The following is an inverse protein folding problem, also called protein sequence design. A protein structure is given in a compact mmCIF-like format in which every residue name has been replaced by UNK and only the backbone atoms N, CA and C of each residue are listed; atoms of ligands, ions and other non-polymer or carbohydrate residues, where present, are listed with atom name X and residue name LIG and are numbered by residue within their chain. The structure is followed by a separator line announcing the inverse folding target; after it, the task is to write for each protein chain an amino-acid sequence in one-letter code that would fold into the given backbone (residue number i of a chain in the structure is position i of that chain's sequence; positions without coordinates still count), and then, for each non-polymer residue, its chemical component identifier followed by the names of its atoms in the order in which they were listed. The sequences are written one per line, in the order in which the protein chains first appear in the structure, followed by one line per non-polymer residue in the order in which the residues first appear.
data_IF_250184038220
#
_entry.id   IF_250184038220
#
_cell.length_a   1.000
_cell.length_b   1.000
_cell.length_c   1.000
_cell.angle_alpha   90.00
_cell.angle_beta   90.00
_cell.angle_gamma   90.00
#
_symmetry.space_group_name_H-M   'P 1'
#
loop_
_entity.id
_entity.type
_entity.pdbx_description
1 polymer ?
#
# COMPACT_ATOMS: atom_id res chain seq x y z
N UNK A 1 21.44 -19.50 14.86
CA UNK A 1 20.23 -18.54 14.55
C UNK A 1 20.34 -17.37 14.82
N UNK A 2 21.00 -16.81 14.53
CA UNK A 2 21.08 -15.38 14.97
C UNK A 2 21.19 -14.37 13.58
N UNK A 3 22.01 -15.24 12.79
CA UNK A 3 21.97 -14.09 10.90
C UNK A 3 20.47 -13.65 10.26
N UNK A 4 20.04 -14.79 10.38
CA UNK A 4 18.35 -14.74 9.71
C UNK A 4 17.62 -13.82 10.61
N UNK A 5 17.72 -13.11 11.85
CA UNK A 5 17.23 -12.87 12.63
C UNK A 5 17.90 -11.06 12.45
N UNK A 6 18.85 -10.85 12.65
CA UNK A 6 19.77 -9.28 12.01
C UNK A 6 19.10 -9.49 10.39
N UNK A 7 19.10 -9.87 9.45
CA UNK A 7 18.82 -9.73 8.22
C UNK A 7 17.59 -9.13 7.82
N UNK A 8 16.46 -10.16 8.57
CA UNK A 8 15.11 -9.56 8.86
C UNK A 8 15.36 -7.77 9.32
N UNK A 9 15.78 -7.83 10.13
CA UNK A 9 15.50 -6.63 11.12
C UNK A 9 16.21 -5.52 10.38
N UNK A 10 17.18 -5.56 9.70
CA UNK A 10 18.05 -4.51 8.62
C UNK A 10 17.21 -4.36 7.32
N UNK A 11 16.64 -5.27 6.93
CA UNK A 11 15.15 -5.32 5.96
C UNK A 11 13.89 -4.40 6.71
N UNK A 12 13.59 -4.65 7.79
CA UNK A 12 12.79 -4.03 7.76
C UNK A 12 13.00 -2.39 8.50
N UNK A 13 14.48 -2.61 8.61
CA UNK A 13 14.80 -1.24 9.08
C UNK A 13 15.10 -0.31 7.92
N UNK A 14 15.39 -0.72 6.91
CA UNK A 14 15.76 -0.11 5.16
C UNK A 14 13.84 0.27 4.75
N UNK A 15 13.34 -0.48 4.88
CA UNK A 15 11.95 -0.55 4.40
C UNK A 15 11.17 0.81 5.47
N UNK A 16 11.16 0.54 6.57
CA UNK A 16 10.81 2.19 7.35
C UNK A 16 11.14 3.19 6.68
N UNK A 17 13.06 3.56 6.41
CA UNK A 17 13.31 4.56 6.35
C UNK A 17 12.80 4.51 4.49
N UNK A 18 12.70 3.93 3.47
CA UNK A 18 11.95 3.97 2.44
C UNK A 18 10.77 4.30 2.52
N UNK A 19 9.85 4.23 3.38
CA UNK A 19 8.82 4.75 3.79
C UNK A 19 8.87 6.08 4.15
N UNK A 20 9.39 6.63 5.33
CA UNK A 20 9.73 7.75 5.74
C UNK A 20 10.28 8.97 4.77
N UNK A 21 10.87 8.58 3.75
CA UNK A 21 11.85 9.38 2.98
C UNK A 21 10.11 9.74 1.75
N UNK A 22 9.66 8.57 1.39
CA UNK A 22 8.19 8.82 0.68
C UNK A 22 7.37 10.05 1.13
N UNK A 23 7.61 9.86 2.48
CA UNK A 23 7.01 10.88 2.74
C UNK A 23 5.41 10.47 4.53
N UNK A 24 5.69 9.24 4.29
CA UNK A 24 5.35 8.84 5.70
C UNK A 24 5.39 9.18 7.16
N UNK A 25 4.76 9.50 7.90
CA UNK A 25 5.03 9.55 9.21
C UNK A 25 5.57 8.48 9.93
N UNK A 26 6.11 8.75 10.98
CA UNK A 26 6.28 7.50 11.97
C UNK A 26 5.12 6.23 12.46
N UNK A 27 3.98 6.86 12.20
CA UNK A 27 2.81 5.46 12.50
C UNK A 27 2.67 5.04 11.31
N UNK A 28 2.58 5.82 9.68
CA UNK A 28 2.64 5.18 8.75
C UNK A 28 3.80 4.12 8.06
N UNK A 29 4.85 4.05 9.43
CA UNK A 29 6.53 3.95 9.07
C UNK A 29 6.92 2.94 10.11
N UNK A 30 5.64 2.29 10.89
CA UNK A 30 5.51 0.94 11.54
C UNK A 30 6.69 -0.03 11.25
N UNK A 31 6.66 -1.10 12.00
CA UNK A 31 6.95 -2.42 11.45
C UNK A 31 6.01 -2.88 10.86
N UNK A 32 4.92 -3.19 10.80
CA UNK A 32 3.55 -3.58 10.45
C UNK A 32 3.96 -2.63 9.05
N UNK A 33 4.13 -1.47 8.85
CA UNK A 33 3.56 -1.30 7.36
C UNK A 33 5.08 -1.24 6.63
N UNK A 34 6.24 -1.47 7.40
CA UNK A 34 7.38 -1.90 6.49
C UNK A 34 6.94 -3.65 6.21
N UNK A 35 6.65 -4.29 7.03
CA UNK A 35 6.15 -5.65 6.96
C UNK A 35 4.90 -6.19 5.44
N UNK A 36 4.13 -5.20 5.53
CA UNK A 36 3.19 -5.16 4.14
C UNK A 36 4.25 -3.91 3.64
N UNK A 37 4.43 -3.34 3.35
CA UNK A 37 5.67 -2.49 1.82
C UNK A 37 6.61 -3.92 1.17
N UNK A 38 7.30 -4.88 2.35
CA UNK A 38 7.92 -5.99 1.79
C UNK A 38 7.07 -7.06 1.17
N UNK A 39 6.01 -7.00 1.75
CA UNK A 39 5.04 -8.65 1.00
C UNK A 39 4.74 -7.76 -0.05
N UNK A 40 4.40 -6.94 -0.06
CA UNK A 40 4.05 -6.45 -1.64
C UNK A 40 4.96 -6.02 -2.62
N UNK A 41 5.99 -5.88 -2.01
CA UNK A 41 7.29 -5.89 -3.12
C UNK A 41 7.82 -7.35 -3.06
N UNK A 42 7.44 -8.60 -2.48
CA UNK A 42 7.79 -9.46 -2.49
C UNK A 42 9.37 -10.14 -2.08
N UNK A 43 9.75 -8.91 -1.44
CA UNK A 43 11.05 -9.10 -0.70
C UNK A 43 11.10 -9.92 0.78
N UNK A 44 12.28 -11.11 0.44
CA UNK A 44 12.49 -11.98 1.44
C UNK A 44 13.68 -10.82 2.40
N UNK A 45 14.27 -11.72 3.30
CA UNK A 45 15.45 -10.87 4.20
C UNK A 45 16.55 -10.66 3.57
N UNK A 46 16.86 -11.64 2.83
CA UNK A 46 18.11 -11.98 2.29
C UNK A 46 17.98 -11.46 0.70
N UNK A 47 16.60 -11.03 0.09
CA UNK A 47 16.34 -10.56 -1.14
C UNK A 47 17.09 -9.18 -1.60
N UNK A 48 17.81 -9.32 -2.78
CA UNK A 48 18.44 -7.92 -2.65
C UNK A 48 17.06 -6.90 -3.25
N UNK A 49 17.21 -5.37 -3.16
CA UNK A 49 16.26 -4.72 -3.48
C UNK A 49 15.62 -4.74 -4.86
N UNK A 50 16.69 -4.70 -5.90
CA UNK A 50 16.23 -4.50 -7.36
C UNK A 50 15.32 -6.44 -7.82
N UNK A 51 15.11 -6.81 -6.80
CA UNK A 51 14.72 -8.18 -7.05
C UNK A 51 12.59 -7.88 -6.99
N UNK A 52 12.82 -6.67 -6.59
CA UNK A 52 11.13 -5.94 -5.76
C UNK A 52 10.35 -7.10 -7.56
N UNK A 53 8.92 -6.86 -6.98
CA UNK A 53 7.73 -7.02 -7.94
C UNK A 53 6.85 -6.20 -7.67
N UNK A 54 5.61 -5.70 -8.83
CA UNK A 54 4.27 -5.40 -8.23
C UNK A 54 3.37 -6.47 -8.33
N UNK A 55 3.47 -7.98 -7.43
CA UNK A 55 2.31 -8.67 -7.93
C UNK A 55 1.34 -8.10 -6.76
N UNK A 56 -0.18 -8.72 -7.59
CA UNK A 56 -1.33 -8.19 -7.07
C UNK A 56 -1.51 -8.91 -5.75
N UNK A 57 -1.58 -8.34 -4.59
CA UNK A 57 -1.52 -9.64 -3.68
C UNK A 57 -3.25 -8.80 -2.53
N UNK A 58 -3.64 -10.29 -2.15
CA UNK A 58 -4.76 -9.70 -1.32
C UNK A 58 -4.24 -9.78 -0.06
N UNK A 59 -4.89 -9.10 0.97
CA UNK A 59 -4.90 -8.89 2.58
C UNK A 59 -3.88 -10.22 3.11
N UNK A 60 -4.42 -11.50 2.85
CA UNK A 60 -4.64 -12.64 3.43
C UNK A 60 -3.23 -13.42 2.64
N UNK A 61 -2.76 -13.01 0.90
CA UNK A 61 -1.29 -13.22 0.72
C UNK A 61 -0.25 -12.85 1.83
N UNK A 62 -0.56 -11.33 1.68
CA UNK A 62 0.38 -10.03 2.76
C UNK A 62 0.64 -11.06 3.80
N UNK A 63 -0.59 -11.17 4.44
CA UNK A 63 -0.36 -11.59 6.28
C UNK A 63 0.58 -13.49 6.05
N UNK A 64 0.34 -13.68 5.01
CA UNK A 64 0.65 -15.76 4.92
C UNK A 64 2.41 -14.82 4.22
N UNK A 65 2.43 -14.27 3.69
CA UNK A 65 3.95 -13.69 3.46
C UNK A 65 5.24 -13.03 4.31
N UNK A 66 4.42 -12.45 5.80
CA UNK A 66 5.09 -11.77 6.72
C UNK A 66 5.34 -12.91 7.53
N UNK A 67 4.16 -14.00 7.64
CA UNK A 67 4.27 -15.20 8.53
C UNK A 67 5.16 -16.01 8.15
N UNK A 68 5.82 -16.41 6.82
CA UNK A 68 6.33 -17.47 6.35
C UNK A 68 7.71 -16.78 5.87
N UNK A 69 8.06 -15.16 5.71
CA UNK A 69 9.21 -14.69 5.52
C UNK A 69 9.91 -13.68 7.21
N UNK A 70 9.34 -13.51 7.36
CA UNK A 70 9.75 -12.78 8.63
C UNK A 70 9.26 -13.25 10.12
N UNK A 71 8.79 -14.70 10.20
CA UNK A 71 8.19 -15.32 11.36
C UNK A 71 7.04 -14.28 12.02
N UNK A 72 6.78 -13.69 11.13
CA UNK A 72 5.44 -12.62 12.26
C UNK A 72 4.08 -12.94 12.27
N UNK A 73 3.49 -14.07 13.21
CA UNK A 73 2.40 -14.74 12.92
C UNK A 73 1.07 -13.68 13.51
N UNK A 74 0.89 -12.87 12.57
CA UNK A 74 -0.79 -12.17 13.24
C UNK A 74 -1.96 -12.57 12.98
N UNK A 75 -2.88 -12.52 14.17
CA UNK A 75 -4.01 -13.52 14.39
C UNK A 75 -4.89 -12.45 13.12
N UNK A 76 -6.29 -13.61 13.34
CA UNK A 76 -6.98 -12.78 11.97
C UNK A 76 -7.79 -11.93 11.91
N UNK A 77 -8.01 -11.23 12.81
CA UNK A 77 -8.46 -10.01 13.13
C UNK A 77 -7.36 -8.81 12.45
N UNK A 78 -6.54 -8.84 12.64
CA UNK A 78 -5.02 -7.78 11.87
C UNK A 78 -5.76 -8.04 10.72
N UNK A 79 -6.43 -8.69 9.91
CA UNK A 79 -6.58 -8.18 8.45
C UNK A 79 -6.92 -6.54 8.27
N UNK A 80 -8.30 -6.41 9.55
CA UNK A 80 -8.63 -4.88 9.51
C UNK A 80 -8.06 -4.34 9.98
N UNK A 81 -6.74 -4.10 11.10
CA UNK A 81 -6.02 -3.68 10.92
C UNK A 81 -4.99 -3.24 9.64
N UNK A 82 -4.52 -3.99 8.93
CA UNK A 82 -3.34 -4.11 7.80
C UNK A 82 -4.15 -3.34 6.70
N UNK A 83 -5.57 -3.48 6.34
CA UNK A 83 -6.36 -2.44 5.84
C UNK A 83 -7.01 -0.99 5.95
N UNK A 84 -6.93 -0.77 7.30
CA UNK A 84 -7.71 0.36 7.45
C UNK A 84 -6.13 1.21 7.93
N UNK A 85 -5.17 0.57 8.52
CA UNK A 85 -4.00 1.77 9.14
C UNK A 85 -2.72 1.44 8.61
N UNK A 86 -2.75 0.27 7.42
CA UNK A 86 -1.65 0.77 6.65
C UNK A 86 -1.90 0.64 4.93
N UNK A 87 -2.50 -0.66 4.13
CA UNK A 87 -3.16 -0.35 3.10
C UNK A 87 -3.87 0.76 2.28
N UNK A 88 -4.94 1.68 3.59
CA UNK A 88 -5.48 2.86 3.17
C UNK A 88 -4.44 3.80 3.19
N UNK A 89 -3.53 4.26 3.97
CA UNK A 89 -2.55 4.70 4.17
C UNK A 89 -1.63 4.47 2.72
N UNK A 90 -1.62 3.76 2.38
CA UNK A 90 -0.82 3.64 1.05
C UNK A 90 -1.20 4.01 -0.16
N UNK A 91 -2.69 3.80 -0.27
CA UNK A 91 -3.65 4.13 -1.56
C UNK A 91 -3.75 5.42 -1.08
N UNK A 92 -3.89 6.15 -0.14
CA UNK A 92 -3.90 8.09 0.05
C UNK A 92 -2.08 8.99 -0.22
N UNK A 93 -1.33 8.10 0.12
CA UNK A 93 -0.31 8.30 -0.49
C UNK A 93 0.51 7.67 -1.92
N UNK A 94 -0.34 7.11 -2.72
CA UNK A 94 -0.14 6.91 -4.09
C UNK A 94 1.03 6.16 -4.55
N UNK A 95 1.47 5.03 -2.92
CA UNK A 95 2.28 3.81 -3.34
C UNK A 95 1.94 2.56 -3.56
N UNK A 96 0.58 2.57 -3.48
CA UNK A 96 -0.55 1.41 -3.62
C UNK A 96 -1.51 1.34 -4.40
N UNK A 97 -1.87 0.79 -5.60
CA UNK A 97 -3.09 1.03 -6.02
C UNK A 97 -3.61 -0.62 -5.59
N UNK A 98 -5.47 -0.26 -5.94
CA UNK A 98 -6.14 -1.15 -5.28
C UNK A 98 -7.20 -1.75 -5.99
N UNK A 99 -7.27 -2.60 -6.50
CA UNK A 99 -7.90 -3.95 -7.48
C UNK A 99 -7.67 -3.29 -9.08
N UNK A 100 -6.46 -3.35 -9.49
CA UNK A 100 -5.69 -2.50 -10.85
C UNK A 100 -6.23 -3.49 -11.43
N UNK A 101 -6.26 -4.89 -12.11
CA UNK A 101 -6.90 -5.84 -12.77
C UNK A 101 -8.63 -5.61 -12.67
N UNK A 102 -9.25 -5.07 -11.63
CA UNK A 102 -10.64 -5.03 -11.76
C UNK A 102 -11.33 -3.70 -10.70
N UNK A 103 -11.27 -2.39 -11.42
CA UNK A 103 -11.48 -1.40 -10.74
C UNK A 103 -12.96 -0.97 -10.45
N UNK A 104 -14.06 -1.88 -11.22
CA UNK A 104 -15.44 -1.48 -10.49
C UNK A 104 -15.45 -2.82 -9.66
N UNK A 105 -14.31 -3.37 -8.97
CA UNK A 105 -14.58 -4.58 -7.46
C UNK A 105 -15.57 -4.48 -7.15
N UNK A 106 -16.88 -4.95 -6.37
CA UNK A 106 -17.95 -5.03 -4.80
C UNK A 106 -16.70 -4.84 -4.11
N UNK A 107 -17.01 -3.45 -3.25
CA UNK A 107 -16.22 -3.60 -1.94
C UNK A 107 -16.09 -5.19 -0.80
N UNK A 108 -17.12 -5.96 -0.52
CA UNK A 108 -16.71 -6.76 -0.11
C UNK A 108 -16.34 -8.01 -1.04
N UNK A 109 -15.71 -8.01 -2.20
CA UNK A 109 -15.07 -9.13 -3.02
C UNK A 109 -14.20 -9.47 -2.23
N UNK A 110 -13.95 -11.40 -2.12
CA UNK A 110 -13.12 -11.90 -1.97
C UNK A 110 -11.41 -11.53 -2.62
N UNK A 111 -11.92 -11.23 -3.20
CA UNK A 111 -11.21 -10.85 -4.68
C UNK A 111 -10.25 -9.58 -4.89
N UNK A 112 -10.48 -8.87 -3.67
CA UNK A 112 -9.83 -7.65 -3.26
C UNK A 112 -8.26 -7.76 -3.19
N UNK A 113 -7.76 -7.17 -3.83
CA UNK A 113 -6.00 -6.93 -4.48
C UNK A 113 -5.55 -5.49 -4.48
N UNK A 114 -4.05 -5.88 -3.81
CA UNK A 114 -3.42 -4.49 -3.96
C UNK A 114 -2.01 -4.48 -4.81
N UNK A 115 -1.62 -3.61 -5.46
CA UNK A 115 -0.19 -3.29 -6.00
C UNK A 115 0.37 -2.14 -5.75
N UNK A 116 1.50 -2.67 -5.78
CA UNK A 116 2.66 -1.22 -5.60
C UNK A 116 2.23 -1.11 -6.91
N UNK A 117 2.35 0.61 -7.22
CA UNK A 117 2.64 1.52 -7.93
C UNK A 117 4.06 1.54 -8.91
N UNK A 118 4.02 1.49 -10.40
CA UNK A 118 5.06 1.17 -11.29
C UNK A 118 6.23 2.75 -10.85
N UNK A 119 5.68 3.38 -10.68
CA UNK A 119 6.50 4.64 -9.58
C UNK A 119 7.45 4.56 -8.61
N UNK A 120 6.91 3.57 -7.55
CA UNK A 120 6.94 3.18 -6.24
C UNK A 120 8.36 2.22 -6.80
N UNK A 121 7.69 0.98 -7.51
CA UNK A 121 8.46 -0.03 -7.70
C UNK A 121 10.12 0.76 -8.16
N UNK A 122 10.21 1.54 -9.22
CA UNK A 122 11.24 2.33 -10.02
C UNK A 122 11.76 2.36 -8.60
N UNK A 123 11.63 3.08 -7.68
CA UNK A 123 12.45 3.65 -6.80
C UNK A 123 12.58 2.88 -5.77
N UNK A 124 12.11 1.94 -5.62
CA UNK A 124 12.63 0.57 -5.23
C UNK A 124 13.99 -0.10 -5.53
N UNK A 125 13.97 -0.32 -6.61
CA UNK A 125 14.84 -1.14 -7.15
C UNK A 125 16.12 -0.64 -7.35
N UNK A 126 16.30 0.88 -7.34
CA UNK A 126 17.30 1.89 -6.89
C UNK A 126 18.04 1.57 -6.02
N UNK A 127 17.17 1.56 -4.48
CA UNK A 127 17.23 1.20 -3.50
C UNK A 127 19.47 0.86 -3.10
N UNK A 128 19.94 1.83 -2.19
CA UNK A 128 21.20 1.81 -1.79
C UNK A 128 21.96 1.83 -3.60
N UNK A 129 22.01 2.42 -4.35
CA UNK A 129 22.38 2.49 -5.67
C UNK A 129 22.35 4.42 -5.62
N UNK A 130 23.69 4.81 -6.53
CA UNK A 130 23.97 5.98 -5.83
C UNK A 130 23.20 6.64 -6.52
N UNK A 131 22.06 6.65 -7.21
CA UNK A 131 21.39 7.34 -8.06
C UNK A 131 20.11 7.15 -7.53
N UNK A 132 19.61 6.50 -6.49
CA UNK A 132 18.91 6.74 -5.82
C UNK A 132 17.66 8.53 -5.23
N UNK A 133 18.60 8.84 -4.46
CA UNK A 133 18.41 10.10 -3.79
C UNK A 133 18.02 10.98 -4.81
N UNK A 134 18.30 10.81 -6.18
CA UNK A 134 18.36 11.43 -7.22
C UNK A 134 16.63 11.17 -7.97
N UNK A 135 16.71 9.67 -7.89
CA UNK A 135 15.40 9.37 -8.11
C UNK A 135 14.06 9.84 -7.33
N UNK A 136 14.66 9.91 -5.83
CA UNK A 136 14.08 10.18 -5.16
C UNK A 136 13.01 11.61 -4.99
N UNK A 137 14.12 12.10 -5.20
CA UNK A 137 13.91 13.51 -5.47
C UNK A 137 12.93 14.00 -6.93
N UNK A 138 13.18 13.34 -7.81
CA UNK A 138 11.94 13.52 -9.18
C UNK A 138 10.91 12.75 -8.78
N UNK A 139 10.54 11.50 -8.40
CA UNK A 139 9.63 11.22 -7.55
C UNK A 139 8.60 12.49 -6.80
N UNK A 140 9.24 13.24 -5.46
CA UNK A 140 8.53 13.70 -5.16
C UNK A 140 8.17 14.98 -5.90
N UNK A 141 9.12 15.80 -6.53
CA UNK A 141 8.43 16.63 -7.75
C UNK A 141 7.40 16.23 -8.80
N UNK A 142 7.57 14.95 -8.85
CA UNK A 142 6.12 14.27 -9.50
C UNK A 142 4.95 14.20 -8.83
N UNK A 143 4.85 13.93 -7.70
CA UNK A 143 3.51 13.50 -7.18
C UNK A 143 2.48 14.52 -7.27
N UNK A 144 2.08 15.83 -7.57
CA UNK A 144 1.50 16.37 -8.32
C UNK A 144 0.98 16.07 -9.55
N UNK A 145 1.82 15.77 -10.45
CA UNK A 145 1.66 14.89 -11.48
C UNK A 145 1.25 13.64 -11.74
N UNK A 146 1.15 12.93 -10.44
CA UNK A 146 1.34 11.58 -10.16
C UNK A 146 -0.20 11.34 -10.23
N UNK A 147 -0.59 12.28 -9.22
CA UNK A 147 -1.68 12.42 -8.48
C UNK A 147 -3.13 12.84 -9.69
N UNK A 148 -2.56 13.90 -10.13
CA UNK A 148 -3.49 14.20 -11.76
C UNK A 148 -4.15 13.03 -12.29
N UNK A 149 -2.77 12.39 -12.66
CA UNK A 149 -3.41 11.15 -13.67
C UNK A 149 -3.98 10.38 -12.57
N UNK A 150 -3.61 9.61 -11.51
CA UNK A 150 -4.74 8.80 -10.76
C UNK A 150 -6.03 9.54 -10.46
N UNK A 151 -6.37 10.74 -10.39
CA UNK A 151 -7.50 11.15 -10.45
C UNK A 151 -8.24 11.22 -11.48
N UNK A 152 -7.52 11.61 -13.33
CA UNK A 152 -8.04 11.38 -14.16
C UNK A 152 -8.51 9.68 -14.58
N UNK A 153 -8.18 9.04 -14.06
CA UNK A 153 -7.83 7.79 -14.61
C UNK A 153 -9.56 7.57 -13.80
N UNK A 154 -9.74 7.57 -12.36
CA UNK A 154 -10.71 7.39 -11.45
C UNK A 154 -12.23 7.84 -12.16
N UNK A 155 -11.88 9.02 -12.88
CA UNK A 155 -13.16 10.03 -13.58
C UNK A 155 -13.62 9.45 -14.25
N UNK A 156 -12.65 9.00 -15.23
CA UNK A 156 -12.74 7.51 -16.58
C UNK A 156 -13.53 6.58 -16.40
N UNK A 157 -12.84 6.23 -15.28
CA UNK A 157 -13.74 4.97 -14.50
C UNK A 157 -15.38 4.63 -14.10
N UNK A 158 -15.28 6.36 -13.62
CA UNK A 158 -16.70 6.38 -13.26
C UNK A 158 -17.64 6.39 -14.63
N UNK A 159 -18.47 5.51 -14.98
CA UNK A 159 -19.47 5.59 -15.99
C UNK A 159 -20.53 6.41 -15.09
N UNK A 160 -21.05 7.40 -16.00
CA UNK A 160 -21.65 8.37 -15.02
C UNK A 160 -23.00 7.91 -15.06
N UNK A 161 -23.61 7.59 -14.04
CA UNK A 161 -25.03 7.11 -13.76
C UNK A 161 -26.08 8.41 -14.34
N UNK A 162 -26.30 8.39 -15.23
CA UNK A 162 -27.49 9.91 -15.49
C UNK A 162 -28.45 9.23 -14.74
N UNK A 163 -29.11 9.39 -13.93
CA UNK A 163 -30.16 8.75 -13.44
C UNK A 163 -31.15 9.81 -14.28
N UNK A 164 -32.09 8.90 -14.47
CA UNK A 164 -33.54 9.49 -15.01
C UNK A 164 -34.53 10.61 -14.67
N UNK A 165 -34.32 10.88 -13.29
CA UNK A 165 -34.81 12.14 -12.74
C UNK A 165 -33.97 12.98 -12.33
N UNK A 166 -33.06 13.34 -12.34
CA UNK A 166 -32.16 14.93 -11.92
C UNK A 166 -32.09 14.92 -10.18
N UNK A 167 -32.00 14.05 -9.62
CA UNK A 167 -32.42 14.30 -8.08
C UNK A 167 -30.94 14.06 -7.41
N UNK A 168 -30.11 14.84 -6.74
CA UNK A 168 -28.96 14.36 -6.05
C UNK A 168 -29.30 14.15 -4.61
N UNK A 169 -29.06 12.96 -3.98
CA UNK A 169 -29.27 12.27 -2.86
C UNK A 169 -27.68 12.63 -1.99
N UNK A 170 -27.82 13.41 -0.77
CA UNK A 170 -27.03 13.84 0.09
C UNK A 170 -27.57 12.94 1.75
N UNK A 171 -27.07 12.31 2.08
CA UNK A 171 -27.18 11.19 2.71
C UNK A 171 -26.33 11.72 4.21
N UNK A 172 -27.06 12.69 5.04
CA UNK A 172 -26.64 12.90 6.54
C UNK A 172 -27.12 11.85 7.14
N UNK A 173 -26.26 11.09 7.64
CA UNK A 173 -26.54 9.80 8.60
C UNK A 173 -26.07 11.02 9.95
N UNK A 174 -27.56 12.18 10.63
CA UNK A 174 -27.47 11.68 11.96
C UNK A 174 -28.01 10.71 12.67
N UNK A 175 -26.82 9.85 13.84
CA UNK A 175 -26.89 8.84 14.62
C UNK A 175 -27.09 9.12 16.10
N UNK A 176 -28.20 9.70 16.62
CA UNK A 176 -28.84 10.34 18.07
C UNK A 176 -28.33 8.88 19.09
N UNK A 177 -28.20 10.00 20.27
CA UNK A 177 -27.92 8.82 21.17
C UNK A 177 -29.30 7.62 21.98
N UNK A 178 -28.93 6.92 22.48
CA UNK A 178 -29.91 6.56 23.23
C UNK A 178 -28.74 5.92 24.83
N UNK A 179 -29.18 6.20 25.84
CA UNK A 179 -28.91 5.62 27.36
C UNK A 179 -29.46 4.25 27.27
N UNK A 180 -28.68 3.49 27.69
CA UNK A 180 -29.06 2.86 29.34
C UNK A 180 -28.25 2.41 29.70
#
# INVERSE_FOLDING_TARGET
MTELNNEAYDKVEDARFILENLGMDAERSNERSALVFLSLLGIAPDSPWVSASNSMLGTRAIMDFIRDKYEKNYAPNTRETIRRFTLHQFIEALLVTQNPDKPDRPINSPNWNYQITAETLKLVHHYGQEDWSILLNDYLKSIPGIKSKYAAQREMEKIPLILPNGKNFCSHTRRTKYFN
#
